data_IF_414398557361
#
_entry.id   IF_414398557361
#
_cell.length_a   1.000
_cell.length_b   1.000
_cell.length_c   1.000
_cell.angle_alpha   90.00
_cell.angle_beta   90.00
_cell.angle_gamma   90.00
#
_symmetry.space_group_name_H-M   'P 1'
#
loop_
_entity.id
_entity.type
_entity.pdbx_description
1 polymer ?
#
# COMPACT_ATOMS: atom_id res chain seq x y z
N UNK A 1 17.37 20.67 12.70
CA UNK A 1 18.34 20.41 12.63
C UNK A 1 17.85 19.78 11.46
N UNK A 2 18.36 20.51 10.20
CA UNK A 2 17.94 19.82 8.56
C UNK A 2 18.75 19.11 8.03
N UNK A 3 18.65 18.04 7.25
CA UNK A 3 19.92 17.37 6.44
C UNK A 3 19.30 17.91 5.54
N UNK A 4 20.16 18.29 3.72
CA UNK A 4 19.95 18.59 3.07
C UNK A 4 20.52 18.49 1.80
N UNK A 5 20.69 17.89 0.66
CA UNK A 5 21.53 17.36 -0.39
C UNK A 5 21.38 18.46 -1.13
N UNK A 6 22.74 18.55 -1.57
CA UNK A 6 23.00 20.01 -2.16
C UNK A 6 24.34 19.53 -3.27
N UNK A 7 23.90 19.88 -4.72
CA UNK A 7 25.00 19.54 -5.61
C UNK A 7 26.25 21.06 -5.84
N UNK A 8 27.35 19.87 -6.14
CA UNK A 8 28.60 20.79 -6.12
C UNK A 8 29.34 20.71 -7.01
N UNK A 9 30.34 21.50 -7.37
CA UNK A 9 30.92 21.44 -8.12
C UNK A 9 32.21 20.72 -7.03
N UNK A 10 33.40 19.91 -8.62
CA UNK A 10 34.38 19.11 -7.40
C UNK A 10 33.86 18.23 -5.75
N UNK A 11 32.80 18.10 -6.37
CA UNK A 11 32.51 17.39 -5.08
C UNK A 11 33.13 16.03 -4.82
N UNK A 12 34.07 15.51 -5.00
CA UNK A 12 35.46 14.69 -4.47
C UNK A 12 36.68 15.55 -3.65
N UNK A 13 36.65 16.60 -4.11
CA UNK A 13 37.58 17.51 -3.54
C UNK A 13 37.00 17.89 -2.61
N UNK A 14 35.95 18.39 -2.36
CA UNK A 14 34.97 18.96 -1.04
C UNK A 14 35.25 17.77 -0.26
N UNK A 15 34.86 16.61 -0.25
CA UNK A 15 34.54 15.55 0.53
C UNK A 15 35.73 15.10 0.95
N UNK A 16 37.13 14.61 0.27
CA UNK A 16 38.22 14.49 0.66
C UNK A 16 39.12 16.16 1.31
N UNK A 17 38.89 16.99 1.50
CA UNK A 17 38.95 18.21 1.90
C UNK A 17 38.40 18.64 3.56
N UNK A 18 37.25 17.81 3.62
CA UNK A 18 36.34 18.27 4.58
C UNK A 18 36.33 17.09 6.06
N UNK A 19 36.42 18.12 7.06
CA UNK A 19 36.83 16.78 8.25
C UNK A 19 35.24 17.23 9.12
N UNK A 20 34.62 17.71 8.41
CA UNK A 20 33.47 17.77 9.54
C UNK A 20 32.49 16.40 8.68
N UNK A 21 32.26 15.92 10.44
CA UNK A 21 31.48 14.41 9.57
C UNK A 21 30.05 14.52 9.47
N UNK A 22 29.17 15.43 9.65
CA UNK A 22 27.79 16.04 8.75
C UNK A 22 28.04 16.08 7.73
N UNK A 23 28.90 16.52 6.41
CA UNK A 23 29.22 16.41 5.64
C UNK A 23 29.49 15.42 4.49
N UNK A 24 28.54 14.51 4.25
CA UNK A 24 28.92 13.19 3.03
C UNK A 24 28.54 12.96 2.06
N UNK A 25 29.18 12.18 0.95
CA UNK A 25 28.27 11.69 0.18
C UNK A 25 26.56 11.60 -0.22
N UNK A 26 25.85 12.11 -0.54
CA UNK A 26 24.69 11.52 -0.47
C UNK A 26 24.11 10.44 -1.30
N UNK A 27 23.52 9.33 -0.54
CA UNK A 27 23.12 8.41 -1.01
C UNK A 27 21.59 8.06 -1.75
N UNK A 28 22.01 8.39 -2.82
CA UNK A 28 20.66 7.36 -3.76
C UNK A 28 19.70 6.54 -3.45
N UNK A 29 19.66 6.47 -2.68
CA UNK A 29 18.57 5.07 -2.45
C UNK A 29 17.29 4.98 -3.01
N UNK A 30 16.94 4.55 -4.33
CA UNK A 30 15.51 4.12 -4.69
C UNK A 30 15.09 3.22 -4.58
N UNK A 31 13.99 2.61 -3.95
CA UNK A 31 13.32 1.58 -4.56
C UNK A 31 13.61 1.33 -5.93
N UNK A 32 14.21 -0.23 -6.13
CA UNK A 32 13.67 -1.27 -7.50
C UNK A 32 13.20 -2.15 -7.16
N UNK A 33 11.70 -2.26 -8.12
CA UNK A 33 10.89 -3.57 -8.18
C UNK A 33 11.57 -4.68 -8.76
N UNK A 34 11.68 -5.44 -7.76
CA UNK A 34 12.02 -7.10 -8.06
C UNK A 34 12.17 -7.53 -10.36
N UNK A 35 12.88 -7.37 -10.77
CA UNK A 35 13.07 -7.92 -12.42
C UNK A 35 11.79 -9.35 -12.11
N UNK A 36 11.35 -9.55 -13.38
CA UNK A 36 10.16 -9.91 -13.93
C UNK A 36 11.07 -11.45 -14.29
N UNK A 37 10.32 -12.35 -13.24
CA UNK A 37 10.46 -13.68 -13.62
C UNK A 37 10.36 -14.39 -15.10
N UNK A 38 11.16 -15.31 -15.78
CA UNK A 38 10.75 -16.21 -16.99
C UNK A 38 9.12 -16.58 -17.04
N UNK A 39 8.66 -17.10 -16.07
CA UNK A 39 7.41 -17.91 -15.78
C UNK A 39 6.52 -16.71 -16.38
N UNK A 40 5.57 -16.85 -17.26
CA UNK A 40 4.71 -16.27 -17.41
C UNK A 40 3.38 -17.07 -16.66
N UNK A 41 2.51 -15.81 -16.02
CA UNK A 41 1.40 -16.19 -15.53
C UNK A 41 -0.01 -16.16 -16.36
N UNK A 42 -0.52 -17.61 -16.36
CA UNK A 42 -2.02 -18.11 -16.67
C UNK A 42 -3.06 -16.88 -16.09
N UNK A 43 -3.32 -16.43 -14.70
CA UNK A 43 -4.14 -15.94 -14.60
C UNK A 43 -3.36 -15.05 -13.61
N UNK A 44 -4.68 -13.74 -13.29
CA UNK A 44 -4.22 -12.69 -12.90
C UNK A 44 -3.77 -12.95 -11.02
N UNK A 45 -2.82 -11.74 -10.57
CA UNK A 45 -3.15 -12.30 -8.99
C UNK A 45 -3.99 -11.73 -8.59
N UNK A 46 -4.11 -12.33 -7.04
CA UNK A 46 -5.30 -11.83 -6.40
C UNK A 46 -4.65 -11.39 -4.86
N UNK A 47 -5.07 -10.35 -4.48
CA UNK A 47 -4.70 -9.85 -3.07
C UNK A 47 -5.94 -9.73 -2.19
N UNK A 48 -6.04 -10.24 -1.22
CA UNK A 48 -6.81 -10.78 -0.37
C UNK A 48 -6.80 -8.71 0.71
N UNK A 49 -7.24 -7.82 0.62
CA UNK A 49 -7.19 -7.07 1.94
C UNK A 49 -6.94 -6.14 0.87
N UNK A 50 -7.27 -4.89 1.35
CA UNK A 50 -7.02 -3.46 0.86
C UNK A 50 -6.25 -2.52 2.03
N UNK A 51 -6.11 -2.99 2.98
CA UNK A 51 -5.05 -2.15 4.20
C UNK A 51 -4.00 -1.76 3.20
N UNK A 52 -2.98 -1.11 3.87
CA UNK A 52 -1.73 -0.57 3.68
C UNK A 52 -0.36 -1.67 2.80
N UNK A 53 -0.40 -2.78 3.30
CA UNK A 53 0.18 -3.75 2.50
C UNK A 53 -0.22 -4.06 1.40
N UNK A 54 -2.16 -4.85 1.38
CA UNK A 54 -2.61 -4.88 -0.08
C UNK A 54 -2.41 -3.87 -0.82
N UNK A 55 -2.91 -2.91 -0.66
CA UNK A 55 -2.91 -1.59 -1.23
C UNK A 55 -1.51 -0.92 -1.92
N UNK A 56 -0.42 -0.91 -1.37
CA UNK A 56 1.05 -0.45 -1.86
C UNK A 56 1.46 -1.49 -3.17
N UNK A 57 1.36 -3.30 -2.70
CA UNK A 57 1.53 -4.52 -2.90
C UNK A 57 0.46 -4.14 -4.72
N UNK A 58 -0.65 -4.22 -4.45
CA UNK A 58 -1.41 -4.01 -5.93
C UNK A 58 -1.01 -2.68 -6.58
N UNK A 59 -0.72 -1.37 -6.14
CA UNK A 59 0.03 -0.59 -6.73
C UNK A 59 1.40 -0.94 -7.51
N UNK A 60 2.32 -1.53 -7.34
CA UNK A 60 3.30 -1.93 -8.09
C UNK A 60 3.06 -3.20 -8.29
N UNK A 61 2.24 -4.03 -9.11
CA UNK A 61 1.92 -5.05 -9.57
C UNK A 61 1.19 -4.69 -10.44
N UNK A 62 0.30 -3.50 -10.53
CA UNK A 62 -0.52 -2.79 -11.56
C UNK A 62 0.52 -2.08 -12.75
N UNK A 63 1.62 -1.20 -11.51
CA UNK A 63 2.77 -0.50 -12.63
C UNK A 63 3.67 -0.82 -12.75
N UNK A 64 3.94 -2.06 -13.22
CA UNK A 64 4.64 -3.07 -13.41
C UNK A 64 3.46 -4.30 -14.72
N UNK A 65 2.65 -4.02 -14.66
CA UNK A 65 1.56 -4.52 -15.77
C UNK A 65 0.63 -5.66 -15.57
N UNK A 66 1.25 -6.29 -13.85
CA UNK A 66 0.52 -7.71 -13.88
C UNK A 66 -0.96 -7.71 -13.47
N UNK A 67 -1.76 -6.22 -14.13
CA UNK A 67 -3.49 -6.67 -13.68
C UNK A 67 -4.20 -6.81 -12.12
N UNK A 68 -3.39 -6.38 -10.94
CA UNK A 68 -3.82 -7.16 -9.88
C UNK A 68 -5.68 -7.24 -9.65
N UNK A 69 -6.12 -8.45 -8.78
CA UNK A 69 -7.48 -8.26 -8.73
C UNK A 69 -7.56 -8.29 -6.88
N UNK A 70 -8.05 -7.32 -6.36
CA UNK A 70 -7.79 -6.96 -4.84
C UNK A 70 -9.50 -7.15 -4.18
N UNK A 71 -9.23 -7.92 -3.00
CA UNK A 71 -10.58 -8.43 -2.53
C UNK A 71 -10.33 -7.48 -1.59
N UNK A 72 -12.01 -6.58 -1.21
CA UNK A 72 -11.92 -6.02 -0.44
C UNK A 72 -12.90 -6.38 0.90
N UNK A 73 -13.35 -7.21 2.22
CA UNK A 73 -14.34 -7.54 2.76
C UNK A 73 -15.41 -6.59 2.59
N UNK A 74 -14.53 -5.48 3.39
CA UNK A 74 -15.61 -4.07 3.17
C UNK A 74 -15.83 -3.19 2.19
N UNK A 75 -16.21 -2.02 2.54
CA UNK A 75 -17.11 -0.56 1.16
C UNK A 75 -15.42 -0.22 0.99
N UNK A 76 -15.96 0.83 0.09
CA UNK A 76 -14.85 1.83 -0.51
C UNK A 76 -14.34 2.89 0.65
N UNK A 77 -13.73 3.31 0.59
CA UNK A 77 -13.45 5.04 1.61
C UNK A 77 -14.45 5.66 1.95
N UNK A 78 -15.22 5.89 0.61
CA UNK A 78 -16.58 6.88 0.67
C UNK A 78 -17.45 6.37 1.69
N UNK A 79 -17.93 5.08 1.49
CA UNK A 79 -18.68 4.50 1.90
C UNK A 79 -18.39 4.26 3.73
N UNK A 80 -17.43 4.05 3.37
CA UNK A 80 -16.81 3.14 4.88
C UNK A 80 -16.90 5.16 5.95
N UNK A 81 -16.73 5.89 5.26
CA UNK A 81 -16.64 7.13 6.26
C UNK A 81 -17.96 7.55 6.31
N UNK A 82 -19.32 7.20 5.46
CA UNK A 82 -20.67 7.70 6.48
C UNK A 82 -21.07 6.32 7.22
N UNK A 83 -19.97 4.93 7.02
CA UNK A 83 -20.51 4.02 7.78
C UNK A 83 -19.93 4.68 9.61
N UNK A 84 -18.49 4.91 9.25
CA UNK A 84 -17.88 5.48 10.59
C UNK A 84 -18.49 6.34 11.04
N UNK A 85 -18.80 7.63 10.14
CA UNK A 85 -19.44 8.79 10.58
C UNK A 85 -21.03 8.14 11.27
N UNK A 86 -21.82 7.31 11.01
CA UNK A 86 -23.34 6.83 11.28
C UNK A 86 -22.90 6.18 12.95
N UNK A 87 -21.97 5.47 12.80
CA UNK A 87 -21.41 4.84 14.17
C UNK A 87 -20.92 5.42 15.37
N UNK A 88 -20.64 7.16 15.01
CA UNK A 88 -19.94 7.50 15.98
C UNK A 88 -21.84 8.59 16.40
N UNK A 89 -22.75 8.61 15.74
CA UNK A 89 -23.10 9.72 15.85
C UNK A 89 -24.22 8.35 16.91
N UNK A 90 -25.05 7.34 16.04
CA UNK A 90 -25.74 6.94 16.63
C UNK A 90 -25.27 5.49 17.57
N UNK A 91 -24.06 5.03 17.78
CA UNK A 91 -23.53 3.59 18.10
C UNK A 91 -23.96 2.60 17.01
N UNK A 92 -24.48 2.44 16.21
CA UNK A 92 -24.80 1.89 14.80
C UNK A 92 -23.50 0.83 14.37
N UNK A 93 -23.08 -0.72 14.77
CA UNK A 93 -21.79 -0.56 14.45
C UNK A 93 -22.12 -1.86 12.88
N UNK A 94 -21.73 -1.40 11.99
CA UNK A 94 -21.43 -2.42 10.48
C UNK A 94 -20.11 -3.61 10.87
N UNK A 95 -20.51 -4.67 11.14
CA UNK A 95 -18.94 -5.32 11.73
C UNK A 95 -18.25 -5.99 10.09
N UNK A 96 -18.93 -5.05 8.74
CA UNK A 96 -17.76 -5.53 7.96
C UNK A 96 -16.98 -4.49 7.33
N UNK A 97 -17.53 -3.33 7.63
CA UNK A 97 -17.09 -2.14 7.06
C UNK A 97 -17.32 -0.74 8.50
N UNK A 98 -16.39 -0.67 9.00
CA UNK A 98 -15.89 0.28 10.24
C UNK A 98 -14.24 1.07 10.30
N UNK A 99 -14.41 1.67 11.28
CA UNK A 99 -13.02 1.70 11.36
C UNK A 99 -12.12 1.39 11.38
N UNK A 100 -11.96 -0.17 11.56
CA UNK A 100 -10.85 -1.14 11.66
C UNK A 100 -11.27 -1.49 10.14
N UNK A 101 -12.49 -2.17 9.54
CA UNK A 101 -12.52 -2.65 8.08
C UNK A 101 -13.20 -2.29 7.50
N UNK A 102 -12.50 -2.32 5.71
CA UNK A 102 -12.69 -1.36 4.64
C UNK A 102 -11.23 -1.09 3.94
N UNK A 103 -11.96 -0.21 2.76
CA UNK A 103 -10.65 0.13 2.19
C UNK A 103 -9.78 0.77 3.10
N UNK A 104 -8.20 1.16 2.89
CA UNK A 104 -7.11 1.63 3.41
C UNK A 104 -7.38 1.20 5.01
N UNK A 105 -7.39 0.09 5.51
CA UNK A 105 -7.28 -0.44 6.58
C UNK A 105 -7.64 -0.04 7.61
N UNK A 106 -6.92 -0.12 8.78
CA UNK A 106 -7.71 0.46 10.20
C UNK A 106 -6.81 2.41 10.01
N UNK A 107 -5.40 1.81 9.82
CA UNK A 107 -4.91 3.27 9.59
C UNK A 107 -5.50 4.69 8.88
N UNK A 108 -6.78 4.56 8.09
CA UNK A 108 -7.59 5.48 7.70
C UNK A 108 -7.72 6.48 8.54
N UNK A 109 -8.57 6.18 9.23
CA UNK A 109 -9.46 6.65 10.60
C UNK A 109 -7.91 6.57 11.84
N UNK A 110 -7.26 7.05 11.81
CA UNK A 110 -5.91 7.27 12.91
C UNK A 110 -5.36 8.03 12.52
N UNK A 111 -4.89 9.07 13.49
CA UNK A 111 -4.00 9.84 13.53
C UNK A 111 -3.37 10.41 12.19
N UNK A 112 -3.05 9.38 11.85
CA UNK A 112 -2.20 9.65 10.12
C UNK A 112 -0.88 9.72 10.44
N UNK A 113 0.11 9.42 11.74
CA UNK A 113 1.14 9.72 11.73
C UNK A 113 1.56 8.77 10.83
N UNK A 114 2.93 9.11 10.48
CA UNK A 114 3.69 8.01 9.17
C UNK A 114 4.89 7.50 10.37
N UNK A 115 5.64 7.11 11.50
CA UNK A 115 6.54 7.29 12.02
C UNK A 115 6.86 5.76 11.89
N UNK A 116 8.01 5.20 10.99
CA UNK A 116 8.35 3.90 11.46
C UNK A 116 9.72 4.11 12.24
N UNK A 117 10.19 2.78 12.90
CA UNK A 117 11.50 2.90 13.22
C UNK A 117 12.41 1.81 12.59
N UNK A 118 11.73 1.20 11.08
CA UNK A 118 12.62 0.55 10.10
C UNK A 118 13.36 1.30 9.67
N UNK A 119 14.74 1.36 9.58
CA UNK A 119 16.11 1.36 8.65
C UNK A 119 15.53 1.52 6.97
N UNK A 120 15.06 1.95 6.32
CA UNK A 120 15.08 2.08 5.27
C UNK A 120 16.56 1.69 3.66
N UNK A 121 16.59 0.52 3.87
CA UNK A 121 18.08 0.25 3.10
C UNK A 121 17.98 0.23 1.84
N UNK A 122 16.69 -0.05 1.29
CA UNK A 122 16.27 -0.49 0.46
C UNK A 122 15.29 0.68 -0.79
N UNK A 123 15.00 1.96 -0.02
CA UNK A 123 14.17 2.77 -0.37
C UNK A 123 12.52 2.68 -0.58
N UNK A 124 12.66 2.07 0.42
CA UNK A 124 10.64 1.11 0.34
C UNK A 124 10.24 2.35 1.25
N UNK A 125 10.38 2.87 2.26
CA UNK A 125 9.37 4.03 2.73
C UNK A 125 9.60 5.33 2.02
N UNK A 126 10.76 5.48 1.62
CA UNK A 126 10.55 6.38 0.64
C UNK A 126 9.80 6.78 -0.32
N UNK A 127 9.68 5.77 -1.27
CA UNK A 127 8.55 4.69 -2.48
C UNK A 127 7.37 5.25 -2.00
N UNK A 128 6.97 4.42 -0.88
CA UNK A 128 5.57 5.04 0.04
C UNK A 128 5.19 6.12 0.34
N UNK A 129 6.33 7.14 0.85
CA UNK A 129 6.09 8.12 0.51
C UNK A 129 5.80 9.35 -0.68
N UNK A 130 6.49 9.10 -1.80
CA UNK A 130 6.67 9.26 -2.82
C UNK A 130 4.59 8.94 -3.45
N UNK A 131 4.72 7.96 -3.43
CA UNK A 131 3.46 7.44 -3.76
C UNK A 131 1.84 8.73 -3.56
N UNK A 132 2.70 8.70 -1.97
CA UNK A 132 1.33 9.76 -1.19
C UNK A 132 1.80 10.92 -1.48
N UNK A 133 2.35 11.32 -1.95
CA UNK A 133 2.47 12.84 -2.43
C UNK A 133 1.86 12.72 -3.86
N UNK A 134 2.46 12.33 -5.12
CA UNK A 134 1.61 11.70 -5.82
C UNK A 134 0.22 11.32 -5.62
N UNK A 135 -0.35 10.82 -4.77
CA UNK A 135 -2.12 10.65 -5.04
C UNK A 135 -2.35 11.71 -3.79
N UNK A 136 -1.59 12.91 -3.48
CA UNK A 136 -2.31 14.38 -2.78
C UNK A 136 -1.75 14.65 -1.42
N UNK A 137 -0.83 13.73 -0.79
CA UNK A 137 0.09 14.39 0.42
C UNK A 137 0.37 15.46 0.30
N UNK A 138 0.54 16.78 1.03
CA UNK A 138 1.45 17.42 1.06
C UNK A 138 3.04 16.72 1.19
N UNK A 139 3.71 17.80 -0.06
CA UNK A 139 5.47 17.35 -0.15
C UNK A 139 6.05 17.10 1.28
N UNK A 140 5.82 17.84 2.09
CA UNK A 140 6.55 18.39 3.37
C UNK A 140 6.99 16.83 4.12
N UNK A 141 5.68 15.81 3.99
CA UNK A 141 6.32 14.93 4.65
C UNK A 141 7.29 13.68 3.54
N UNK A 142 7.60 14.07 2.73
CA UNK A 142 8.83 13.79 2.14
C UNK A 142 10.37 14.25 3.00
N UNK A 143 9.96 15.06 4.22
CA UNK A 143 11.36 15.62 4.29
C UNK A 143 11.15 15.90 5.73
N UNK A 144 10.29 16.12 6.49
CA UNK A 144 10.03 16.48 7.91
C UNK A 144 9.85 15.37 8.61
N UNK A 145 10.77 15.61 10.14
CA UNK A 145 11.00 14.25 10.86
C UNK A 145 9.52 13.88 11.41
N UNK A 146 8.93 12.81 11.70
CA UNK A 146 7.86 12.68 12.02
C UNK A 146 6.47 12.80 11.07
N UNK A 147 6.66 12.38 9.89
CA UNK A 147 5.42 13.01 9.29
C UNK A 147 3.78 12.56 9.24
N UNK A 148 2.89 13.53 9.31
CA UNK A 148 1.75 13.10 9.50
C UNK A 148 1.24 13.69 8.40
N UNK A 149 0.22 12.98 8.11
CA UNK A 149 -1.13 13.03 6.80
C UNK A 149 -2.67 13.27 7.80
N UNK A 150 -3.07 14.41 7.88
CA UNK A 150 -4.34 14.41 8.12
C UNK A 150 -5.40 13.87 8.11
N UNK A 151 -6.09 12.79 8.64
CA UNK A 151 -7.27 12.02 7.51
C UNK A 151 -8.30 12.25 6.86
N UNK A 152 -8.32 13.30 6.51
CA UNK A 152 -8.95 13.83 5.88
C UNK A 152 -8.26 13.72 3.74
N UNK A 153 -7.01 14.21 4.18
CA UNK A 153 -6.31 13.71 3.12
C UNK A 153 -6.01 12.45 2.77
N UNK A 154 -5.97 12.10 4.34
CA UNK A 154 -5.47 10.30 3.54
C UNK A 154 -6.26 9.79 3.25
N UNK A 155 -8.10 9.90 3.60
CA UNK A 155 -9.01 9.02 2.78
C UNK A 155 -8.91 9.57 1.23
N UNK A 156 -8.88 10.97 1.14
CA UNK A 156 -8.16 11.21 -1.04
C UNK A 156 -7.25 10.51 -1.33
N UNK A 157 -6.13 10.32 -0.64
CA UNK A 157 -4.84 9.69 -0.91
C UNK A 157 -5.31 8.36 -1.08
N UNK A 158 -5.80 7.33 -0.38
CA UNK A 158 -6.37 6.29 -0.34
C UNK A 158 -7.16 5.80 -1.84
N UNK A 159 -8.48 6.88 -2.07
CA UNK A 159 -9.21 6.87 -3.02
C UNK A 159 -8.24 6.65 -3.95
N UNK A 160 -7.57 7.84 -4.37
CA UNK A 160 -6.85 8.49 -5.25
C UNK A 160 -5.37 7.01 -6.01
N UNK A 161 -5.18 6.34 -4.94
CA UNK A 161 -4.58 5.06 -5.56
C UNK A 161 -5.15 4.23 -5.87
N UNK A 162 -6.54 3.82 -5.19
CA UNK A 162 -7.38 2.82 -5.76
C UNK A 162 -7.51 2.95 -7.42
N UNK A 163 -8.04 4.69 -7.64
CA UNK A 163 -8.64 4.57 -8.95
C UNK A 163 -6.93 5.16 -9.71
N UNK A 164 -5.94 5.04 -9.02
CA UNK A 164 -4.90 5.22 -10.26
C UNK A 164 -4.37 3.08 -10.69
N UNK A 165 -4.82 2.93 -9.34
CA UNK A 165 -4.65 1.24 -9.95
C UNK A 165 -5.30 0.40 -10.68
N UNK A 166 -7.12 0.94 -11.16
CA UNK A 166 -7.75 0.96 -11.60
C UNK A 166 -7.52 1.46 -12.81
N UNK A 167 -6.96 2.55 -12.88
CA UNK A 167 -6.26 3.23 -14.38
C UNK A 167 -5.46 2.25 -14.94
N UNK A 168 -4.57 1.56 -14.34
CA UNK A 168 -3.29 0.78 -14.40
C UNK A 168 -3.70 -0.83 -14.55
N UNK A 169 -5.19 -0.89 -15.03
CA UNK A 169 -5.87 -2.44 -15.06
C UNK A 169 -5.70 -2.83 -14.44
N UNK A 170 -5.65 -2.77 -13.12
CA UNK A 170 -6.15 -3.22 -11.49
C UNK A 170 -8.00 -3.06 -11.56
N UNK A 171 -8.29 -4.42 -10.61
CA UNK A 171 -9.61 -4.75 -10.17
C UNK A 171 -10.09 -4.59 -9.04
N UNK A 172 -10.67 -3.48 -8.28
CA UNK A 172 -10.84 -3.61 -7.01
C UNK A 172 -12.38 -4.26 -6.89
N UNK A 173 -12.70 -5.47 -5.73
CA UNK A 173 -14.09 -5.87 -5.34
C UNK A 173 -14.39 -5.78 -3.96
N UNK A 174 -15.07 -4.77 -3.57
CA UNK A 174 -15.38 -4.72 -2.85
C UNK A 174 -16.47 -5.51 -2.08
N UNK A 175 -17.21 -5.82 -0.79
CA UNK A 175 -17.73 -6.43 -0.46
C UNK A 175 -17.39 -8.15 -0.88
N UNK A 176 -15.97 -8.23 -0.74
CA UNK A 176 -15.67 -9.89 -1.47
C UNK A 176 -14.55 -10.51 -0.02
N UNK A 177 -15.13 -11.45 0.24
CA UNK A 177 -14.87 -11.95 1.28
C UNK A 177 -14.46 -12.88 1.03
N UNK A 178 -12.43 -13.32 1.41
CA UNK A 178 -12.15 -14.57 0.46
C UNK A 178 -12.82 -15.79 1.87
N UNK A 179 -13.31 -16.99 1.09
CA UNK A 179 -14.13 -18.31 1.80
C UNK A 179 -13.36 -19.33 1.98
N UNK A 180 -12.15 -19.59 0.29
CA UNK A 180 -11.86 -20.69 1.00
C UNK A 180 -10.38 -20.68 -0.77
N UNK A 181 -9.88 -21.46 -0.20
CA UNK A 181 -8.31 -21.82 -1.07
C UNK A 181 -7.98 -22.40 -1.60
N UNK A 182 -8.15 -23.41 -3.15
CA UNK A 182 -7.92 -24.54 -3.98
C UNK A 182 -6.78 -24.74 -4.24
N UNK A 183 -6.05 -25.50 -3.51
CA UNK A 183 -4.41 -26.09 -3.77
C UNK A 183 -4.99 -27.22 -5.41
N UNK A 184 -4.02 -26.95 -5.96
CA UNK A 184 -3.46 -28.39 -6.95
C UNK A 184 -3.43 -29.79 -5.93
N UNK A 185 -3.41 -30.82 -7.19
CA UNK A 185 -3.33 -32.03 -5.89
C UNK A 185 -2.36 -32.45 -5.24
N UNK A 186 -1.15 -31.92 -6.07
CA UNK A 186 0.18 -31.88 -4.83
C UNK A 186 0.12 -30.81 -3.69
N UNK A 187 -0.51 -30.26 -3.38
CA UNK A 187 -1.05 -29.13 -2.84
C UNK A 187 0.08 -28.20 -2.30
N UNK A 188 1.15 -27.85 -3.36
CA UNK A 188 2.06 -26.99 -3.68
C UNK A 188 2.08 -25.66 -4.40
N UNK A 189 0.59 -25.24 -5.34
CA UNK A 189 0.68 -24.25 -5.47
C UNK A 189 -1.12 -24.13 -5.08
N UNK A 190 -1.50 -22.65 -5.16
CA UNK A 190 -2.67 -22.18 -5.66
C UNK A 190 -3.22 -22.38 -6.68
N UNK A 191 -4.84 -22.95 -6.97
CA UNK A 191 -5.13 -22.77 -8.52
C UNK A 191 -6.62 -21.75 -8.90
N UNK A 192 -7.08 -21.96 -7.40
CA UNK A 192 -8.08 -20.58 -7.37
C UNK A 192 -7.84 -20.59 -5.80
N UNK A 193 -9.46 -19.64 -5.94
CA UNK A 193 -9.79 -19.03 -4.63
C UNK A 193 -11.47 -19.04 -4.82
N UNK A 194 -12.04 -18.86 -3.44
CA UNK A 194 -13.91 -18.64 -3.30
C UNK A 194 -13.87 -17.61 -2.80
N UNK A 195 -14.89 -16.68 -3.31
CA UNK A 195 -15.22 -15.62 -2.54
C UNK A 195 -16.87 -15.54 -2.24
N UNK A 196 -16.78 -15.28 -1.41
CA UNK A 196 -18.19 -15.14 -0.45
C UNK A 196 -19.17 -16.26 -0.66
N UNK A 197 -18.60 -17.78 -0.45
CA UNK A 197 -18.44 -18.84 -0.37
C UNK A 197 -19.18 -19.50 -1.18
N UNK A 198 -19.69 -18.64 -2.58
CA UNK A 198 -20.10 -18.98 -3.73
C UNK A 198 -19.29 -19.05 -5.29
N UNK A 199 -18.37 -17.78 -5.22
CA UNK A 199 -17.88 -16.97 -6.65
C UNK A 199 -16.39 -18.02 -6.99
N UNK A 200 -16.17 -18.99 -7.44
CA UNK A 200 -14.75 -19.50 -7.79
C UNK A 200 -14.15 -18.03 -9.03
N UNK A 201 -12.61 -17.82 -8.58
CA UNK A 201 -11.89 -17.34 -9.35
C UNK A 201 -10.60 -17.99 -9.58
N UNK A 202 -10.09 -18.30 -10.80
CA UNK A 202 -8.80 -19.15 -11.24
C UNK A 202 -7.68 -17.67 -10.61
N UNK A 203 -6.46 -18.34 -10.17
CA UNK A 203 -5.46 -17.50 -9.88
C UNK A 203 -3.72 -18.34 -9.69
N UNK A 204 -3.28 -17.65 -10.21
CA UNK A 204 -1.62 -17.91 -9.84
C UNK A 204 -0.62 -17.61 -9.30
N UNK A 205 -1.45 -16.29 -8.40
CA UNK A 205 -0.24 -15.89 -7.11
C UNK A 205 -1.75 -15.34 -6.31
N UNK A 206 -1.48 -15.78 -4.95
CA UNK A 206 -2.24 -15.27 -3.95
C UNK A 206 -1.48 -14.55 -3.38
N UNK A 207 -1.65 -13.43 -2.47
CA UNK A 207 -1.50 -12.28 -1.40
C UNK A 207 -2.14 -12.32 -0.21
N UNK A 208 -2.12 -12.86 0.33
CA UNK A 208 -2.99 -12.42 1.67
C UNK A 208 -2.21 -11.12 2.62
N UNK A 209 -3.02 -9.79 2.31
CA UNK A 209 -2.68 -9.20 2.99
C UNK A 209 -3.81 -8.69 4.15
N UNK A 210 -4.59 -9.50 4.93
CA UNK A 210 -5.76 -9.69 5.75
C UNK A 210 -5.49 -8.73 7.21
N UNK A 211 -4.22 -8.69 7.26
CA UNK A 211 -3.89 -7.45 8.95
C UNK A 211 -3.82 -8.54 10.21
N UNK A 212 -3.66 -7.94 11.27
CA UNK A 212 -3.18 -8.75 12.34
C UNK A 212 -5.26 -8.92 12.71
N UNK A 213 -6.55 -8.55 12.53
CA UNK A 213 -7.85 -9.06 12.45
C UNK A 213 -8.48 -10.07 12.46
N UNK A 214 -7.78 -10.41 11.22
CA UNK A 214 -8.52 -11.46 10.87
C UNK A 214 -8.22 -12.56 10.73
N UNK A 215 -7.58 -13.28 12.39
CA UNK A 215 -7.94 -14.74 12.60
C UNK A 215 -8.76 -15.32 12.75
#
# INVERSE_FOLDING_TARGET
VYTVDVEVKQEDTILHKNKNANIIKAKDIHYHFPDAGEKQLSHRPVIVGSGPAGMFCAYELAKHGYCPIILERGSSVEERTAEVERFWKDGSLNPKTNVQFGEGGAGTFSDGKLNTLVKDVAGRNREVLEIFVKMGAPEEILYINKPHIGTDILKTVVKNIRLEIERMGGTYCFFSQLTDITLNGKKDKVEAIRINGEKEVATDVLVLAIGHSAR
#
